data_IF_629121710551
#
_entry.id   IF_629121710551
#
_cell.length_a   1.000
_cell.length_b   1.000
_cell.length_c   1.000
_cell.angle_alpha   90.00
_cell.angle_beta   90.00
_cell.angle_gamma   90.00
#
_symmetry.space_group_name_H-M   'P 1'
#
loop_
_entity.id
_entity.type
_entity.pdbx_description
1 polymer ?
#
# COMPACT_ATOMS: atom_id res chain seq x y z
N UNK A 1 58.62 -22.60 -13.05
CA UNK A 1 58.14 -21.43 -13.48
C UNK A 1 56.47 -21.76 -13.25
N UNK A 2 56.12 -21.73 -12.24
CA UNK A 2 54.71 -20.96 -12.17
C UNK A 2 53.98 -19.94 -12.85
N UNK A 3 52.80 -20.33 -12.82
CA UNK A 3 51.64 -19.50 -12.17
C UNK A 3 50.57 -20.39 -12.99
N UNK A 4 49.83 -20.63 -11.44
CA UNK A 4 48.25 -21.17 -11.73
C UNK A 4 47.17 -19.93 -12.55
N UNK A 5 46.06 -20.70 -12.92
CA UNK A 5 44.57 -19.91 -12.71
C UNK A 5 43.92 -20.43 -12.94
N UNK A 6 42.48 -21.05 -12.22
CA UNK A 6 41.78 -20.36 -11.44
C UNK A 6 40.28 -20.40 -11.50
N UNK A 7 39.99 -21.55 -10.60
CA UNK A 7 38.19 -22.16 -11.08
C UNK A 7 37.58 -20.78 -10.14
N UNK A 8 36.63 -20.41 -11.07
CA UNK A 8 35.68 -19.21 -10.78
C UNK A 8 34.03 -19.49 -11.55
N UNK A 9 33.48 -20.76 -10.97
CA UNK A 9 32.33 -20.51 -10.73
C UNK A 9 31.31 -19.59 -10.42
N UNK A 10 30.80 -18.69 -11.38
CA UNK A 10 30.01 -17.49 -10.25
C UNK A 10 29.17 -18.08 -10.20
N UNK A 11 28.55 -17.59 -8.77
CA UNK A 11 27.07 -17.50 -8.39
C UNK A 11 26.49 -16.68 -8.85
N UNK A 12 24.85 -16.95 -9.76
CA UNK A 12 24.20 -16.08 -10.10
C UNK A 12 23.12 -16.20 -9.00
N UNK A 13 23.54 -15.10 -7.97
CA UNK A 13 22.88 -14.58 -6.77
C UNK A 13 21.55 -13.65 -7.95
N UNK A 14 20.29 -14.58 -7.94
CA UNK A 14 19.07 -14.32 -8.62
C UNK A 14 18.41 -13.20 -7.67
N UNK A 15 18.77 -12.18 -7.56
CA UNK A 15 17.86 -11.19 -6.70
C UNK A 15 16.41 -11.14 -6.68
N UNK A 16 16.10 -11.64 -5.88
CA UNK A 16 14.37 -11.93 -5.55
C UNK A 16 14.21 -10.00 -5.03
N UNK A 17 14.26 -9.51 -5.59
CA UNK A 17 14.01 -8.05 -5.46
C UNK A 17 12.47 -8.00 -5.84
N UNK A 18 11.30 -8.63 -4.77
CA UNK A 18 10.16 -8.74 -5.30
C UNK A 18 9.53 -7.23 -5.52
N UNK A 19 9.33 -6.83 -6.71
CA UNK A 19 9.04 -5.98 -6.68
C UNK A 19 7.66 -5.03 -6.18
N UNK A 20 8.12 -4.37 -5.05
CA UNK A 20 7.26 -3.66 -3.51
C UNK A 20 6.59 -2.18 -4.83
N UNK A 21 5.30 -2.73 -5.67
CA UNK A 21 4.90 -1.41 -6.43
C UNK A 21 4.96 -0.31 -5.85
N UNK A 22 5.47 0.96 -5.93
CA UNK A 22 5.08 1.64 -5.37
C UNK A 22 4.24 2.88 -6.26
N UNK A 23 2.47 4.09 -5.44
CA UNK A 23 2.45 4.41 -6.43
C UNK A 23 3.01 5.83 -6.15
N UNK A 24 3.27 6.85 -6.70
CA UNK A 24 3.80 8.25 -6.26
C UNK A 24 2.53 9.31 -6.12
N UNK A 25 0.87 8.60 -6.06
CA UNK A 25 -0.05 9.63 -5.90
C UNK A 25 -0.04 10.37 -4.61
N UNK A 26 -0.66 11.54 -4.95
CA UNK A 26 -0.36 12.78 -3.84
C UNK A 26 -2.06 13.35 -3.73
N UNK A 27 -2.40 13.23 -2.88
CA UNK A 27 -3.80 14.03 -2.77
C UNK A 27 -3.15 15.58 -2.54
N UNK A 28 -4.66 15.96 -3.49
CA UNK A 28 -4.74 17.47 -3.07
C UNK A 28 -4.90 18.10 -1.31
N UNK A 29 -4.44 18.72 -0.99
CA UNK A 29 -4.34 19.71 0.76
C UNK A 29 -6.06 19.25 1.26
N UNK A 30 -7.10 19.62 0.38
CA UNK A 30 -8.49 19.70 0.60
C UNK A 30 -9.14 19.14 0.21
N UNK A 31 -8.27 17.58 -0.44
CA UNK A 31 -9.30 16.58 -0.70
C UNK A 31 -9.85 15.53 0.49
N UNK A 32 -11.16 15.59 0.68
CA UNK A 32 -11.90 14.84 1.44
C UNK A 32 -11.30 13.20 1.76
N UNK A 33 -11.51 12.19 2.58
CA UNK A 33 -11.21 10.71 2.32
C UNK A 33 -12.03 9.98 1.18
N UNK A 34 -13.31 10.35 0.76
CA UNK A 34 -13.91 9.51 -0.18
C UNK A 34 -13.24 10.27 -1.47
N UNK A 35 -12.84 11.10 -1.99
CA UNK A 35 -12.37 11.60 -2.99
C UNK A 35 -11.03 11.03 -3.45
N UNK A 36 -10.19 11.05 -2.11
CA UNK A 36 -8.89 10.25 -2.03
C UNK A 36 -9.33 8.76 -2.23
N UNK A 37 -10.16 7.81 -1.76
CA UNK A 37 -10.89 6.51 -1.94
C UNK A 37 -11.06 6.69 -3.15
N UNK A 38 -11.53 7.18 -4.06
CA UNK A 38 -12.38 6.99 -5.23
C UNK A 38 -11.50 7.14 -6.65
N UNK A 39 -10.62 7.90 -6.58
CA UNK A 39 -8.98 8.59 -7.24
C UNK A 39 -8.36 7.46 -7.49
N UNK A 40 -7.93 7.07 -6.46
CA UNK A 40 -6.88 5.86 -6.68
C UNK A 40 -6.91 4.51 -5.81
N UNK A 41 -7.49 4.08 -4.92
CA UNK A 41 -8.00 3.03 -4.11
C UNK A 41 -9.01 1.95 -4.85
N UNK A 42 -10.22 2.95 -5.60
CA UNK A 42 -11.51 1.84 -6.14
C UNK A 42 -10.49 0.87 -7.33
N UNK A 43 -9.49 1.09 -7.71
CA UNK A 43 -8.70 0.47 -8.68
C UNK A 43 -8.47 -1.08 -8.54
N UNK A 44 -8.66 -1.07 -6.89
CA UNK A 44 -8.53 -2.59 -6.34
C UNK A 44 -9.77 -3.18 -5.14
N UNK A 45 -10.32 -1.78 -4.56
CA UNK A 45 -10.91 -1.82 -3.38
C UNK A 45 -12.40 -1.53 -3.91
N UNK A 46 -13.40 -1.93 -4.70
CA UNK A 46 -14.28 -1.75 -5.21
C UNK A 46 -15.56 -2.03 -4.46
N UNK A 47 -16.28 -0.33 -3.49
CA UNK A 47 -17.26 -0.63 -2.77
C UNK A 47 -18.50 -1.87 -2.93
N UNK A 48 -18.79 -2.62 -2.07
CA UNK A 48 -19.87 -3.23 -2.29
C UNK A 48 -21.05 -2.55 -2.82
N UNK A 49 -22.21 -3.45 -2.75
CA UNK A 49 -23.37 -3.04 -3.12
C UNK A 49 -24.08 -2.23 -2.19
N UNK A 50 -23.74 -3.21 -0.89
CA UNK A 50 -24.26 -2.49 0.38
C UNK A 50 -24.07 -0.77 0.93
N UNK A 51 -22.73 -0.39 0.07
CA UNK A 51 -21.86 0.83 0.77
C UNK A 51 -20.48 0.91 1.33
N UNK A 52 -20.18 -0.97 1.59
CA UNK A 52 -19.42 -0.84 2.29
C UNK A 52 -18.12 -0.76 1.96
N UNK A 53 -16.96 -0.09 2.07
CA UNK A 53 -15.49 0.15 1.40
C UNK A 53 -14.67 -1.02 1.20
N UNK A 54 -14.55 -1.23 2.31
CA UNK A 54 -13.76 -2.61 2.85
C UNK A 54 -14.11 -3.42 4.12
N UNK A 55 -13.52 -4.72 4.02
CA UNK A 55 -13.65 -5.49 5.01
C UNK A 55 -12.42 -5.26 5.81
N UNK A 56 -12.45 -4.37 6.60
CA UNK A 56 -11.03 -4.47 7.80
C UNK A 56 -10.97 -6.07 9.06
N UNK A 57 -9.50 -6.40 8.57
CA UNK A 57 -8.81 -6.67 9.83
C UNK A 57 -9.45 -6.22 11.39
N UNK A 58 -10.00 -7.21 12.49
CA UNK A 58 -9.69 -6.28 13.51
C UNK A 58 -8.53 -5.71 14.07
N UNK A 59 -7.33 -6.38 13.65
CA UNK A 59 -5.89 -5.36 13.44
C UNK A 59 -5.88 -3.86 13.03
N UNK A 60 -6.84 -4.17 11.89
CA UNK A 60 -6.59 -2.53 10.73
C UNK A 60 -8.20 -1.69 10.65
N UNK A 61 -8.54 -1.62 12.36
CA UNK A 61 -9.51 -1.34 12.72
C UNK A 61 -9.22 0.66 13.29
N UNK A 62 -7.88 0.97 12.98
CA UNK A 62 -7.52 2.08 13.58
C UNK A 62 -7.23 2.81 12.40
N UNK A 63 -7.30 4.62 13.25
CA UNK A 63 -6.72 5.29 11.79
C UNK A 63 -5.04 5.48 11.29
N UNK A 64 -4.38 4.87 12.34
CA UNK A 64 -2.80 4.62 12.46
C UNK A 64 -2.44 3.36 11.53
N UNK A 65 -3.52 2.28 11.85
CA UNK A 65 -3.07 0.83 11.36
C UNK A 65 -2.98 1.03 9.90
N UNK A 66 -4.12 1.55 9.58
CA UNK A 66 -4.46 2.10 7.95
C UNK A 66 -3.90 2.56 7.36
N UNK A 67 -2.97 3.87 7.92
CA UNK A 67 -2.15 4.93 7.31
C UNK A 67 -1.01 4.24 7.07
N UNK A 68 -1.07 3.49 7.76
CA UNK A 68 1.08 2.69 8.23
C UNK A 68 0.61 1.78 6.69
N UNK A 69 -0.27 0.58 6.65
CA UNK A 69 -0.94 -0.14 5.30
C UNK A 69 -0.96 0.65 4.18
N UNK A 70 -1.35 1.77 3.85
CA UNK A 70 -1.70 2.46 2.49
C UNK A 70 -0.53 2.88 2.54
N UNK A 71 0.40 3.50 3.32
CA UNK A 71 2.07 3.86 2.89
C UNK A 71 2.86 2.81 2.58
N UNK A 72 3.41 1.66 3.57
CA UNK A 72 3.83 0.42 3.12
C UNK A 72 3.56 -0.40 2.02
N UNK A 73 1.96 -0.39 2.09
CA UNK A 73 1.09 -1.57 1.08
C UNK A 73 1.59 -2.88 1.85
N UNK A 74 1.51 -3.73 0.64
CA UNK A 74 2.04 -5.50 1.28
C UNK A 74 2.21 -6.16 -0.04
N UNK A 75 2.07 -7.97 0.21
CA UNK A 75 2.20 -8.16 -0.85
C UNK A 75 1.29 -8.22 -2.57
N UNK A 76 0.15 -7.78 -2.14
CA UNK A 76 -1.12 -7.25 -3.43
C UNK A 76 -1.22 -5.72 -3.09
N UNK A 77 -0.80 -5.36 -2.21
CA UNK A 77 -1.04 -4.13 -2.22
C UNK A 77 0.06 -2.59 -2.34
N UNK A 78 -0.30 -2.14 -3.73
CA UNK A 78 0.71 -1.30 -3.95
C UNK A 78 0.84 -0.14 -2.75
N UNK A 79 2.32 0.11 -2.28
CA UNK A 79 2.55 1.26 -1.67
C UNK A 79 2.30 2.65 -1.96
N UNK A 80 1.49 3.38 -1.14
CA UNK A 80 0.85 5.30 -1.80
C UNK A 80 1.59 6.17 -0.46
N UNK A 81 3.11 6.20 -0.29
CA UNK A 81 4.28 6.39 0.30
C UNK A 81 4.01 8.62 0.89
N UNK A 82 3.51 9.02 -0.56
CA UNK A 82 2.75 10.48 -0.45
C UNK A 82 1.64 10.35 0.21
N UNK A 83 0.92 10.10 0.66
CA UNK A 83 -0.31 9.98 1.44
C UNK A 83 -0.25 10.45 2.78
N UNK A 84 0.11 11.26 3.11
CA UNK A 84 0.51 11.79 4.31
C UNK A 84 -0.13 12.83 4.89
N UNK A 85 -0.40 13.37 5.84
CA UNK A 85 -0.69 14.61 6.66
C UNK A 85 -2.48 14.26 6.77
N UNK A 86 -2.49 15.46 7.15
CA UNK A 86 -4.46 15.61 6.64
C UNK A 86 -5.33 14.94 5.86
N UNK A 87 -4.69 14.77 4.03
CA UNK A 87 -5.41 13.97 3.51
C UNK A 87 -4.62 12.56 4.08
N UNK A 88 -4.32 11.76 4.78
CA UNK A 88 -4.09 10.71 5.18
C UNK A 88 -5.21 10.00 6.38
N UNK A 89 -4.98 11.11 7.22
CA UNK A 89 -6.07 10.78 8.48
C UNK A 89 -7.79 11.27 8.27
N UNK A 90 -8.03 12.01 6.89
CA UNK A 90 -9.33 12.08 6.15
C UNK A 90 -9.99 11.13 5.44
N UNK A 91 -8.56 9.94 4.82
CA UNK A 91 -8.99 9.07 4.25
C UNK A 91 -9.02 7.86 4.84
N UNK A 92 -8.33 7.60 6.01
CA UNK A 92 -8.52 6.85 7.23
C UNK A 92 -9.51 6.72 7.87
N UNK A 93 -9.73 8.07 8.53
CA UNK A 93 -11.46 8.27 8.71
C UNK A 93 -12.91 7.48 8.01
N UNK A 94 -12.17 8.04 6.72
CA UNK A 94 -13.27 7.74 5.81
C UNK A 94 -13.85 6.15 5.57
N UNK A 95 -12.39 5.19 5.72
CA UNK A 95 -12.15 3.63 5.27
C UNK A 95 -12.95 3.44 6.62
N UNK A 96 -12.46 3.84 8.01
CA UNK A 96 -13.06 3.22 9.35
C UNK A 96 -14.61 3.70 9.34
N UNK A 97 -15.05 4.88 9.05
CA UNK A 97 -16.46 5.00 9.29
C UNK A 97 -17.26 4.20 7.71
N UNK A 98 -16.79 3.73 6.99
CA UNK A 98 -17.69 3.25 5.65
C UNK A 98 -17.37 2.16 5.48
N UNK A 99 -16.23 1.01 6.35
CA UNK A 99 -15.68 -0.67 6.44
C UNK A 99 -16.49 -0.85 7.61
N UNK A 100 -16.36 -2.51 7.60
CA UNK A 100 -17.26 -3.62 8.17
C UNK A 100 -16.09 -4.13 9.02
N UNK A 101 -15.65 -4.32 10.14
CA UNK A 101 -14.32 -5.49 10.43
C UNK A 101 -15.35 -6.65 10.79
N UNK A 102 -14.45 -7.56 10.04
CA UNK A 102 -14.81 -9.45 10.22
C UNK A 102 -14.29 -9.76 11.56
#
# INVERSE_FOLDING_TARGET
MKKTIGLLTIAAAISLVGCAKTDTYTPAENASGEEIFSANCTNCHKPQTDGTVMLLNAKMNTKEAIIEKIQKGGMTMTAFPNVTGEPAQRLAEYILENSKTK
#
